data_IF_559720228142
#
_entry.id   IF_559720228142
#
_cell.length_a   1.000
_cell.length_b   1.000
_cell.length_c   1.000
_cell.angle_alpha   90.00
_cell.angle_beta   90.00
_cell.angle_gamma   90.00
#
_symmetry.space_group_name_H-M   'P 1'
#
loop_
_entity.id
_entity.type
_entity.pdbx_description
1 polymer ?
#
# COMPACT_ATOMS: atom_id res chain seq x y z
N UNK A 1 38.66 -55.26 16.86
CA UNK A 1 39.01 -54.28 17.51
C UNK A 1 37.91 -53.29 16.25
N UNK A 2 36.47 -52.68 16.86
CA UNK A 2 35.88 -52.37 15.84
C UNK A 2 35.82 -50.86 15.77
N UNK A 3 36.37 -49.76 14.81
CA UNK A 3 36.27 -48.74 14.50
C UNK A 3 34.63 -48.22 13.97
N UNK A 4 33.81 -47.66 14.68
CA UNK A 4 32.52 -46.93 14.03
C UNK A 4 33.09 -45.64 13.75
N UNK A 5 32.65 -45.65 12.47
CA UNK A 5 32.74 -44.03 12.15
C UNK A 5 30.96 -43.54 11.87
N UNK A 6 31.20 -42.60 12.69
CA UNK A 6 29.95 -41.60 13.02
C UNK A 6 29.80 -41.05 11.81
N UNK A 7 29.12 -40.79 10.82
CA UNK A 7 28.81 -39.80 9.91
C UNK A 7 27.67 -38.72 10.17
N UNK A 8 28.38 -37.68 10.50
CA UNK A 8 27.56 -36.21 10.87
C UNK A 8 27.38 -35.63 9.51
N UNK A 9 25.65 -36.29 9.29
CA UNK A 9 25.25 -35.41 8.08
C UNK A 9 25.04 -33.86 8.57
N UNK A 10 25.58 -33.11 8.41
CA UNK A 10 25.43 -31.42 8.18
C UNK A 10 23.94 -30.93 7.32
N UNK A 11 22.78 -31.34 7.69
CA UNK A 11 21.32 -30.22 7.03
C UNK A 11 22.37 -28.93 7.30
N UNK A 12 22.78 -28.64 6.12
CA UNK A 12 22.67 -27.12 5.48
C UNK A 12 20.85 -26.42 5.61
N UNK A 13 20.98 -25.88 6.83
CA UNK A 13 19.41 -25.59 6.82
C UNK A 13 19.86 -23.89 5.46
N UNK A 14 19.24 -24.19 4.67
CA UNK A 14 19.50 -22.55 3.26
C UNK A 14 18.26 -21.98 4.17
N UNK A 15 18.34 -20.93 4.74
CA UNK A 15 18.13 -19.87 4.68
C UNK A 15 17.57 -18.90 3.74
N UNK A 16 15.70 -19.26 3.03
CA UNK A 16 15.86 -18.49 1.98
C UNK A 16 16.02 -17.29 2.06
N UNK A 17 17.00 -16.26 2.12
CA UNK A 17 16.80 -14.85 1.91
C UNK A 17 15.64 -14.60 1.16
N UNK A 18 14.43 -14.04 1.83
CA UNK A 18 13.22 -13.38 1.42
C UNK A 18 13.70 -12.00 0.45
N UNK A 19 14.34 -12.51 -1.06
CA UNK A 19 14.51 -10.92 -1.75
C UNK A 19 13.39 -9.96 -1.65
N UNK A 20 14.11 -8.68 -0.61
CA UNK A 20 12.99 -7.45 -0.30
C UNK A 20 13.04 -7.22 -2.34
N UNK A 21 11.22 -6.98 -2.47
CA UNK A 21 10.87 -6.07 -3.35
C UNK A 21 11.84 -5.16 -4.05
N UNK A 22 12.47 -5.44 -5.51
CA UNK A 22 13.21 -3.71 -5.32
C UNK A 22 12.36 -3.69 -7.37
N UNK A 23 12.33 -2.42 -7.54
CA UNK A 23 11.97 -1.91 -9.12
C UNK A 23 12.36 -0.81 -9.83
N UNK A 24 13.73 -1.08 -10.49
CA UNK A 24 14.59 -0.02 -11.07
C UNK A 24 15.60 0.12 -9.99
N UNK A 25 15.96 -0.62 -9.06
CA UNK A 25 16.91 -0.02 -7.83
C UNK A 25 16.44 0.66 -6.85
N UNK A 26 15.00 0.93 -6.54
CA UNK A 26 14.54 1.26 -5.13
C UNK A 26 13.66 0.53 -4.85
N UNK A 27 13.69 0.37 -3.34
CA UNK A 27 12.87 -0.60 -2.59
C UNK A 27 11.26 -0.45 -3.08
N UNK A 28 10.69 -1.85 -3.28
CA UNK A 28 9.11 -1.77 -3.76
C UNK A 28 8.48 -2.52 -2.13
N UNK A 29 7.27 -2.10 -2.28
CA UNK A 29 6.44 -2.93 -1.55
C UNK A 29 6.49 -4.86 -1.90
N UNK A 30 6.32 -5.20 -0.83
CA UNK A 30 6.21 -6.83 -0.90
C UNK A 30 5.04 -7.26 -1.59
N UNK A 31 4.51 -8.26 -1.74
CA UNK A 31 2.70 -8.74 -1.83
C UNK A 31 3.05 -10.28 -2.50
N UNK A 32 1.67 -11.12 -2.16
CA UNK A 32 1.75 -12.47 -1.96
C UNK A 32 0.65 -12.31 -3.10
N UNK A 33 0.66 -13.35 -4.52
CA UNK A 33 -0.75 -12.55 -5.51
C UNK A 33 -1.46 -14.22 -5.05
N UNK A 34 -2.42 -13.70 -4.96
CA UNK A 34 -3.70 -14.92 -3.48
C UNK A 34 -4.51 -15.11 -4.95
N UNK A 35 -4.88 -14.43 -6.12
CA UNK A 35 -5.74 -14.93 -7.64
C UNK A 35 -5.35 -14.30 -8.42
N UNK A 36 -5.18 -14.83 -9.68
CA UNK A 36 -5.18 -13.93 -10.81
C UNK A 36 -6.23 -14.36 -11.85
N UNK A 37 -6.59 -13.43 -11.82
CA UNK A 37 -8.05 -12.69 -13.26
C UNK A 37 -7.22 -12.37 -14.26
N UNK A 38 -7.66 -12.67 -15.89
CA UNK A 38 -7.42 -11.93 -16.74
C UNK A 38 -7.08 -10.55 -16.82
N UNK A 39 -7.54 -9.86 -15.99
CA UNK A 39 -7.55 -8.31 -15.72
C UNK A 39 -7.13 -7.67 -14.64
N UNK A 40 -6.94 -8.53 -13.20
CA UNK A 40 -6.34 -7.77 -12.08
C UNK A 40 -6.02 -9.10 -11.24
N UNK A 41 -5.34 -8.91 -10.31
CA UNK A 41 -4.64 -9.81 -9.61
C UNK A 41 -5.83 -9.76 -8.40
N UNK A 42 -6.15 -10.56 -7.40
CA UNK A 42 -6.11 -10.47 -5.93
C UNK A 42 -4.93 -10.59 -4.82
N UNK A 43 -4.24 -9.10 -4.11
CA UNK A 43 -3.07 -9.16 -3.62
C UNK A 43 -3.15 -8.98 -2.05
N UNK A 44 -2.25 -9.99 -1.46
CA UNK A 44 -2.43 -9.64 0.02
C UNK A 44 -0.87 -8.54 0.18
N UNK A 45 -1.04 -7.77 0.95
CA UNK A 45 0.31 -7.01 1.04
C UNK A 45 0.76 -7.11 2.90
N UNK A 46 1.78 -6.78 3.30
CA UNK A 46 2.22 -6.93 4.57
C UNK A 46 1.75 -5.77 5.47
N UNK A 47 2.17 -5.60 6.50
CA UNK A 47 1.91 -4.05 7.41
C UNK A 47 3.20 -2.93 6.59
N UNK A 48 2.33 -2.01 6.51
CA UNK A 48 3.45 -0.88 6.05
C UNK A 48 3.24 0.62 6.79
N UNK A 49 4.10 1.36 6.44
CA UNK A 49 4.09 2.66 6.84
C UNK A 49 4.40 3.40 5.82
N UNK A 50 3.61 4.35 6.20
CA UNK A 50 3.39 5.16 4.83
C UNK A 50 3.70 7.11 5.77
N UNK A 51 3.95 7.48 4.87
CA UNK A 51 4.38 9.59 5.29
C UNK A 51 3.34 9.87 4.27
N UNK A 52 2.16 10.44 4.61
CA UNK A 52 1.16 10.79 4.48
C UNK A 52 0.91 12.65 4.08
N UNK A 53 0.28 13.02 3.18
CA UNK A 53 -0.15 14.43 2.83
C UNK A 53 -1.65 14.67 1.85
N UNK A 54 -2.45 15.45 2.67
CA UNK A 54 -3.95 15.09 1.99
C UNK A 54 -4.46 16.49 2.04
N UNK A 55 -5.10 16.66 0.81
CA UNK A 55 -6.03 17.82 -0.07
C UNK A 55 -7.24 17.67 -0.53
N UNK A 56 -8.04 18.74 -0.53
CA UNK A 56 -9.32 18.48 -1.26
C UNK A 56 -9.63 19.66 -2.41
N UNK A 57 -10.09 19.27 -3.52
CA UNK A 57 -10.06 20.07 -4.81
C UNK A 57 -10.79 18.98 -6.22
N UNK A 58 -11.03 19.92 -7.01
CA UNK A 58 -11.56 19.36 -8.49
C UNK A 58 -10.75 18.43 -9.07
N UNK A 59 -9.28 18.97 -8.74
CA UNK A 59 -8.27 18.44 -9.90
C UNK A 59 -7.58 17.94 -9.39
N UNK A 60 -7.32 16.17 -9.32
CA UNK A 60 -6.43 15.08 -8.94
C UNK A 60 -4.53 15.96 -9.45
N UNK A 61 -4.68 16.14 -10.79
CA UNK A 61 -3.33 16.84 -11.31
C UNK A 61 -2.80 17.66 -10.75
N UNK A 62 -3.28 18.91 -10.12
CA UNK A 62 -2.55 19.55 -9.11
C UNK A 62 -2.81 19.21 -7.78
N UNK A 63 -3.93 18.83 -7.30
CA UNK A 63 -3.67 17.92 -6.02
C UNK A 63 -2.19 16.84 -5.81
N UNK A 64 -1.76 16.00 -6.72
CA UNK A 64 -0.84 15.39 -6.75
C UNK A 64 0.99 16.26 -7.05
N UNK A 65 0.64 17.26 -8.06
CA UNK A 65 1.62 18.15 -7.57
C UNK A 65 1.97 18.92 -6.40
N UNK A 66 1.22 19.34 -5.66
CA UNK A 66 1.11 19.66 -4.49
C UNK A 66 1.66 19.10 -3.45
N UNK A 67 0.98 17.55 -2.84
CA UNK A 67 1.13 16.95 -2.09
C UNK A 67 2.55 15.95 -2.55
N UNK A 68 2.86 15.51 -3.90
CA UNK A 68 4.21 15.29 -4.29
C UNK A 68 5.48 16.62 -3.56
N UNK A 69 5.45 17.52 -3.77
CA UNK A 69 6.30 18.62 -3.22
C UNK A 69 6.26 18.72 -1.97
N UNK A 70 5.28 18.69 -1.38
CA UNK A 70 5.30 17.95 0.61
C UNK A 70 6.29 17.42 0.88
N UNK A 71 5.49 16.18 0.00
CA UNK A 71 6.51 14.71 0.46
C UNK A 71 7.33 14.77 0.42
N UNK A 72 8.31 15.00 -0.85
CA UNK A 72 9.55 15.30 -1.37
C UNK A 72 10.51 15.76 -0.81
N UNK A 73 10.32 17.04 -0.17
CA UNK A 73 10.50 17.47 0.82
C UNK A 73 11.26 16.96 1.86
N UNK A 74 10.44 16.38 2.49
CA UNK A 74 10.68 15.61 3.95
C UNK A 74 11.32 14.36 3.51
N UNK A 75 11.47 13.75 2.34
CA UNK A 75 12.43 12.41 1.83
C UNK A 75 14.06 13.53 1.66
N UNK A 76 13.86 14.77 1.25
CA UNK A 76 14.78 15.58 1.00
C UNK A 76 15.89 16.48 2.26
N UNK A 77 15.50 16.01 3.48
CA UNK A 77 15.60 16.70 4.97
C UNK A 77 15.08 17.59 5.71
N UNK A 78 13.43 18.11 4.69
CA UNK A 78 12.70 18.74 5.49
C UNK A 78 11.81 17.45 6.71
N UNK A 79 12.88 17.50 7.87
CA UNK A 79 12.46 16.88 8.98
C UNK A 79 13.60 17.39 9.84
N UNK A 80 12.96 16.89 11.36
CA UNK A 80 13.50 17.31 12.58
C UNK A 80 15.02 16.62 12.36
N UNK A 81 16.05 15.90 12.04
CA UNK A 81 17.02 15.06 11.81
C UNK A 81 17.61 15.68 10.74
N UNK A 82 17.32 16.37 9.87
CA UNK A 82 17.77 16.93 8.59
C UNK A 82 18.34 15.43 7.80
N UNK A 83 17.66 14.41 8.02
CA UNK A 83 18.08 13.30 7.32
C UNK A 83 17.52 12.88 5.85
N UNK A 84 18.19 12.87 5.05
CA UNK A 84 17.96 12.25 3.41
C UNK A 84 17.10 10.79 3.68
N UNK A 85 16.16 10.42 3.30
CA UNK A 85 15.11 9.04 2.98
C UNK A 85 15.37 8.41 1.96
N UNK A 86 15.80 7.51 1.71
CA UNK A 86 15.71 6.82 0.65
C UNK A 86 14.25 7.13 -0.35
N UNK A 87 14.44 6.89 -1.36
CA UNK A 87 13.01 6.45 -2.12
C UNK A 87 12.62 5.20 -2.39
N UNK A 88 11.36 5.13 -2.04
CA UNK A 88 11.05 3.35 -2.72
C UNK A 88 9.86 3.82 -3.34
N UNK A 89 8.76 2.57 -3.46
CA UNK A 89 8.25 3.03 -4.71
C UNK A 89 6.85 1.60 -4.43
N UNK A 90 5.65 1.76 -4.52
CA UNK A 90 5.24 2.77 -5.34
C UNK A 90 4.86 4.23 -4.48
N UNK A 91 4.60 5.80 -5.25
CA UNK A 91 4.02 6.40 -4.78
C UNK A 91 2.22 5.95 -4.61
N UNK A 92 1.70 6.54 -3.75
CA UNK A 92 0.13 5.71 -3.90
C UNK A 92 -0.46 7.10 -3.43
N UNK A 93 -1.40 7.53 -3.82
CA UNK A 93 -2.58 8.57 -4.04
C UNK A 93 -3.88 7.36 -3.70
N UNK A 94 -4.27 7.51 -2.80
CA UNK A 94 -5.90 7.40 -1.99
C UNK A 94 -6.70 8.49 -2.92
N UNK A 95 -7.60 8.09 -3.43
CA UNK A 95 -8.84 8.93 -3.92
C UNK A 95 -10.31 8.77 -3.41
N UNK A 96 -10.95 9.84 -3.13
CA UNK A 96 -12.04 9.38 -2.23
C UNK A 96 -13.09 10.33 -2.84
N UNK A 97 -13.92 9.90 -3.98
CA UNK A 97 -15.16 10.16 -4.73
C UNK A 97 -15.93 10.87 -4.05
N UNK A 98 -16.12 12.27 -4.46
CA UNK A 98 -17.32 13.19 -3.75
C UNK A 98 -18.60 12.15 -4.49
N UNK A 99 -19.28 12.20 -3.98
CA UNK A 99 -20.97 11.75 -4.58
C UNK A 99 -21.97 12.58 -3.79
N UNK A 100 -22.75 12.99 -5.02
CA UNK A 100 -24.06 13.58 -5.35
C UNK A 100 -24.14 14.64 -4.64
N UNK A 101 -23.00 15.52 -4.45
CA UNK A 101 -23.27 17.43 -4.02
C UNK A 101 -22.78 17.93 -5.09
N UNK A 102 -23.24 19.16 -5.71
CA UNK A 102 -22.26 20.20 -6.08
C UNK A 102 -21.25 20.80 -5.64
N UNK A 103 -21.65 21.20 -4.39
CA UNK A 103 -20.50 21.63 -3.50
C UNK A 103 -19.60 20.88 -2.71
N UNK A 104 -19.38 19.66 -2.96
CA UNK A 104 -18.52 18.48 -2.07
C UNK A 104 -17.62 18.11 -3.31
N UNK A 105 -15.88 18.29 -3.09
CA UNK A 105 -15.02 18.43 -3.51
C UNK A 105 -14.30 16.67 -3.23
N UNK A 106 -13.74 16.55 -4.24
CA UNK A 106 -13.08 14.54 -4.44
C UNK A 106 -11.83 15.14 -3.18
N UNK A 107 -11.18 13.83 -2.06
CA UNK A 107 -10.31 14.07 -1.55
C UNK A 107 -9.20 13.13 -1.79
N UNK A 108 -8.12 13.85 -1.67
CA UNK A 108 -6.96 13.54 -2.34
C UNK A 108 -5.99 13.15 -1.24
N UNK A 109 -5.20 11.54 -0.90
CA UNK A 109 -4.44 11.62 0.11
C UNK A 109 -3.15 10.86 -0.56
N UNK A 110 -1.87 11.57 -0.98
CA UNK A 110 -0.94 11.04 -1.25
C UNK A 110 0.26 10.48 0.05
N UNK A 111 0.82 9.45 -0.81
CA UNK A 111 1.41 8.50 0.55
C UNK A 111 3.03 8.04 -0.01
N UNK A 112 3.78 8.45 0.58
CA UNK A 112 4.86 7.79 -0.08
C UNK A 112 5.39 6.59 1.15
N UNK A 113 6.14 4.97 0.37
CA UNK A 113 6.29 4.01 1.35
C UNK A 113 7.56 4.56 1.84
N UNK A 114 7.15 4.36 3.75
CA UNK A 114 8.74 4.56 4.40
C UNK A 114 9.49 2.90 4.16
N UNK A 115 10.83 3.59 4.05
CA UNK A 115 11.88 2.71 4.05
C UNK A 115 11.41 1.28 5.05
N UNK A 116 11.73 -0.44 4.80
CA UNK A 116 11.61 -0.55 5.92
C UNK A 116 12.76 -0.60 7.15
N UNK A 117 13.62 -0.82 6.94
CA UNK A 117 14.99 -0.08 7.54
C UNK A 117 14.42 0.87 8.89
N UNK A 118 13.48 1.86 8.50
CA UNK A 118 12.79 3.07 9.61
C UNK A 118 11.39 2.29 10.10
N UNK A 119 10.95 1.32 10.19
CA UNK A 119 9.35 0.85 10.51
C UNK A 119 9.38 1.12 12.17
N UNK A 120 10.94 0.87 12.99
CA UNK A 120 10.62 0.98 13.96
C UNK A 120 10.45 2.52 14.65
N UNK A 121 9.92 3.10 14.64
CA UNK A 121 9.66 4.28 14.78
C UNK A 121 10.95 5.42 14.33
N UNK A 122 11.45 4.44 13.41
CA UNK A 122 13.39 4.93 13.58
C UNK A 122 13.08 6.33 12.19
N UNK A 123 11.81 6.17 11.56
CA UNK A 123 11.74 7.75 10.29
C UNK A 123 11.63 8.72 11.01
N UNK A 124 12.66 9.82 10.26
CA UNK A 124 12.22 11.06 11.20
C UNK A 124 11.06 11.73 11.21
N UNK A 125 10.88 12.90 12.30
CA UNK A 125 9.51 13.45 12.50
C UNK A 125 9.32 14.66 11.19
N UNK A 126 8.15 14.58 10.35
CA UNK A 126 8.39 16.03 9.62
C UNK A 126 8.67 17.23 10.34
N UNK A 127 8.63 18.00 9.75
CA UNK A 127 8.91 20.00 10.07
C UNK A 127 7.52 20.22 9.55
N UNK A 128 6.68 19.83 8.36
CA UNK A 128 5.41 20.05 7.76
C UNK A 128 4.20 19.43 8.68
N UNK A 129 3.72 20.15 9.00
CA UNK A 129 2.76 19.57 10.17
C UNK A 129 1.81 19.40 9.48
N UNK A 130 1.10 19.43 8.20
CA UNK A 130 0.61 19.17 7.40
C UNK A 130 0.69 17.40 6.93
N UNK A 131 1.81 17.11 7.57
CA UNK A 131 2.23 15.17 7.07
C UNK A 131 1.94 14.38 8.45
N UNK A 132 1.98 13.51 8.27
CA UNK A 132 0.86 12.17 9.00
C UNK A 132 2.14 10.91 8.52
N UNK A 133 2.10 10.10 9.34
CA UNK A 133 2.13 8.66 9.63
C UNK A 133 0.92 7.90 9.37
N UNK A 134 1.06 6.93 8.63
CA UNK A 134 -0.19 5.57 8.51
C UNK A 134 0.63 4.39 8.57
N UNK A 135 0.09 4.30 9.67
CA UNK A 135 0.60 2.21 9.57
C UNK A 135 -0.50 1.31 9.38
N UNK A 136 -0.21 1.24 8.42
CA UNK A 136 -1.14 -0.28 7.55
C UNK A 136 -1.25 -1.25 8.11
N UNK A 137 -1.86 -2.16 8.74
CA UNK A 137 -1.96 -3.35 8.69
C UNK A 137 -1.74 -4.09 7.57
N UNK A 138 -1.90 -5.23 7.76
CA UNK A 138 -1.85 -6.50 6.36
C UNK A 138 -3.17 -6.55 5.97
N UNK A 139 -2.98 -6.04 4.50
CA UNK A 139 -4.37 -5.53 3.70
C UNK A 139 -4.55 -6.35 2.27
N UNK A 140 -5.32 -6.89 2.28
CA UNK A 140 -5.83 -7.45 0.90
C UNK A 140 -6.29 -6.36 -0.37
N UNK A 141 -5.79 -6.18 -1.58
CA UNK A 141 -6.45 -5.03 -2.54
C UNK A 141 -6.54 -6.11 -3.93
N UNK A 142 -7.84 -5.50 -4.49
CA UNK A 142 -8.19 -6.16 -5.96
C UNK A 142 -6.95 -5.07 -6.65
N UNK A 143 -6.03 -5.70 -7.62
CA UNK A 143 -5.52 -4.63 -8.28
C UNK A 143 -5.22 -4.88 -9.97
N UNK A 144 -5.31 -3.83 -10.21
CA UNK A 144 -5.02 -3.47 -12.33
C UNK A 144 -4.01 -2.90 -12.25
N UNK A 145 -2.89 -3.15 -13.07
CA UNK A 145 -1.72 -3.10 -13.68
C UNK A 145 -2.23 -2.24 -14.94
N UNK A 146 -1.35 -1.12 -15.49
CA UNK A 146 -1.56 -0.69 -16.70
C UNK A 146 0.31 0.10 -17.37
N UNK A 147 0.24 0.39 -18.16
CA UNK A 147 1.60 1.58 -18.84
C UNK A 147 1.09 2.46 -19.51
N UNK A 148 2.09 3.07 -19.49
CA UNK A 148 2.04 4.57 -19.79
C UNK A 148 2.06 5.54 -18.87
N UNK A 149 1.96 7.01 -19.76
CA UNK A 149 1.81 8.45 -19.02
C UNK A 149 -0.01 8.55 -18.73
N UNK A 150 -0.71 8.10 -17.85
CA UNK A 150 -2.15 8.25 -17.50
C UNK A 150 -2.12 9.92 -17.77
N UNK A 151 -3.41 10.39 -18.03
CA UNK A 151 -3.74 11.23 -18.12
C UNK A 151 -4.64 11.73 -16.87
N UNK A 152 -5.49 12.50 -16.06
CA UNK A 152 -6.79 11.85 -15.47
C UNK A 152 -7.59 11.49 -15.71
N UNK A 153 -8.15 11.24 -16.74
CA UNK A 153 -9.03 10.94 -17.08
C UNK A 153 -8.60 8.73 -17.58
N UNK A 154 -7.89 9.10 -17.97
CA UNK A 154 -7.32 7.82 -17.68
C UNK A 154 -7.25 7.02 -17.11
N UNK A 155 -6.47 7.55 -15.58
CA UNK A 155 -6.60 7.31 -14.39
C UNK A 155 -7.90 7.15 -13.60
N UNK A 156 -8.83 7.38 -14.12
CA UNK A 156 -10.45 7.73 -13.19
C UNK A 156 -10.46 6.28 -14.61
N UNK A 157 -10.36 6.15 -15.82
CA UNK A 157 -11.23 5.26 -16.39
C UNK A 157 -10.62 3.64 -16.15
N UNK A 158 -9.24 3.69 -16.01
CA UNK A 158 -8.93 2.52 -15.34
C UNK A 158 -9.16 2.21 -14.13
N UNK A 159 -9.76 3.35 -12.80
CA UNK A 159 -10.11 3.09 -11.65
C UNK A 159 -11.48 2.29 -11.90
N UNK A 160 -12.23 3.33 -12.74
CA UNK A 160 -13.64 2.42 -12.96
C UNK A 160 -14.16 1.52 -13.89
N UNK A 161 -12.88 0.84 -14.35
CA UNK A 161 -12.85 -0.38 -15.44
C UNK A 161 -12.67 -1.90 -14.09
N UNK A 162 -12.18 -1.02 -13.06
CA UNK A 162 -11.96 -2.33 -12.02
C UNK A 162 -12.87 -2.02 -11.23
N UNK A 163 -13.68 -1.42 -10.92
CA UNK A 163 -14.78 -1.15 -9.76
C UNK A 163 -15.81 -2.22 -11.20
N UNK A 164 -16.16 -2.14 -12.23
CA UNK A 164 -16.83 -3.23 -12.91
C UNK A 164 -16.61 -4.20 -12.45
N UNK A 165 -15.27 -4.80 -13.21
CA UNK A 165 -15.03 -6.05 -13.26
C UNK A 165 -14.84 -6.48 -11.79
N UNK A 166 -14.78 -5.77 -10.72
CA UNK A 166 -15.19 -6.52 -9.77
C UNK A 166 -16.64 -6.06 -8.60
N UNK A 167 -17.85 -5.80 -9.52
CA UNK A 167 -18.74 -5.70 -8.82
C UNK A 167 -19.24 -6.49 -8.63
N UNK A 168 -19.31 -7.84 -8.52
CA UNK A 168 -20.10 -8.99 -8.10
C UNK A 168 -18.86 -9.77 -7.33
N UNK A 169 -17.81 -9.13 -6.38
CA UNK A 169 -17.24 -9.63 -5.45
C UNK A 169 -17.44 -8.98 -4.44
N UNK A 170 -17.63 -9.80 -3.25
CA UNK A 170 -17.82 -9.55 -2.23
C UNK A 170 -16.77 -8.98 -1.26
N UNK A 171 -16.59 -8.02 -0.26
CA UNK A 171 -15.84 -7.07 0.41
C UNK A 171 -15.00 -5.87 -0.33
N UNK A 172 -14.93 -6.31 -1.62
CA UNK A 172 -14.26 -4.65 -2.26
C UNK A 172 -15.23 -3.79 -2.55
N UNK A 173 -14.06 -2.75 -1.76
CA UNK A 173 -14.60 -1.49 -1.13
C UNK A 173 -14.89 -0.96 -2.54
N UNK A 174 -16.15 0.68 -2.12
CA UNK A 174 -16.99 1.43 -3.20
C UNK A 174 -16.96 3.11 -2.94
N UNK A 175 -15.94 3.12 -1.73
CA UNK A 175 -16.13 4.69 -1.36
C UNK A 175 -14.71 4.99 -1.56
N UNK A 176 -13.46 4.12 -2.00
CA UNK A 176 -12.74 4.95 -2.35
C UNK A 176 -11.66 4.26 -3.27
N UNK A 177 -10.34 4.52 -3.85
CA UNK A 177 -10.00 3.64 -4.83
C UNK A 177 -8.34 4.28 -4.41
N UNK A 178 -7.06 3.72 -4.88
CA UNK A 178 -5.29 4.06 -5.05
C UNK A 178 -5.01 4.10 -6.02
N UNK A 179 -4.52 5.31 -6.50
CA UNK A 179 -3.76 5.24 -8.03
C UNK A 179 -2.08 5.05 -7.72
N UNK A 180 -1.45 4.33 -8.16
CA UNK A 180 -0.02 3.86 -7.72
C UNK A 180 0.45 3.76 -9.09
N UNK A 181 1.56 4.84 -8.80
CA UNK A 181 3.08 4.50 -9.84
C UNK A 181 4.35 4.53 -9.44
N UNK A 182 4.93 3.76 -10.15
CA UNK A 182 6.09 3.07 -9.80
C UNK A 182 7.00 4.06 -10.07
N UNK A 183 7.13 4.63 -11.40
CA UNK A 183 8.47 4.93 -11.41
C UNK A 183 8.78 6.69 -11.69
N UNK A 184 10.01 6.92 -11.78
CA UNK A 184 10.34 8.37 -11.37
C UNK A 184 9.49 9.31 -12.56
N UNK A 185 9.27 10.40 -12.33
CA UNK A 185 9.13 11.57 -13.56
C UNK A 185 9.68 11.43 -14.51
N UNK A 186 11.78 11.23 -14.53
CA UNK A 186 11.47 10.91 -15.78
C UNK A 186 11.80 9.90 -16.77
N UNK A 187 11.36 8.98 -16.26
CA UNK A 187 11.05 7.45 -16.93
C UNK A 187 10.13 7.65 -17.95
N UNK A 188 10.91 7.84 -19.63
CA UNK A 188 9.76 7.83 -20.73
C UNK A 188 8.57 6.74 -20.75
N UNK A 189 9.44 5.46 -21.08
CA UNK A 189 9.07 4.66 -21.49
C UNK A 189 8.50 3.06 -20.63
N UNK A 190 7.72 2.15 -20.65
CA UNK A 190 8.06 0.88 -19.56
C UNK A 190 7.39 1.46 -18.64
N UNK A 191 6.44 2.48 -18.53
CA UNK A 191 6.12 2.46 -17.01
C UNK A 191 5.16 1.65 -16.38
N UNK A 192 4.77 1.38 -15.30
CA UNK A 192 4.61 0.75 -14.21
C UNK A 192 3.60 1.40 -13.86
N UNK A 193 1.67 1.16 -13.70
CA UNK A 193 0.71 2.32 -13.50
C UNK A 193 -0.20 1.26 -12.38
N UNK A 194 -0.57 1.10 -11.67
CA UNK A 194 -1.56 0.35 -10.78
C UNK A 194 -2.71 1.18 -10.35
N UNK A 195 -3.92 0.75 -10.42
CA UNK A 195 -4.87 0.95 -9.85
C UNK A 195 -5.58 -0.52 -8.24
N UNK A 196 -5.54 0.01 -7.28
CA UNK A 196 -6.10 -0.47 -6.65
C UNK A 196 -7.09 -0.19 -5.68
N UNK A 197 -8.12 -1.80 -5.45
CA UNK A 197 -9.11 -1.19 -3.92
C UNK A 197 -9.28 -2.07 -2.85
N UNK A 198 -9.59 -1.84 -2.12
CA UNK A 198 -9.15 -2.76 -0.92
C UNK A 198 -10.54 -3.65 -1.09
N UNK A 199 -9.92 -4.74 -0.59
CA UNK A 199 -10.93 -6.15 -0.08
C UNK A 199 -10.45 -6.38 0.72
N UNK A 200 -11.93 -6.54 2.06
CA UNK A 200 -12.02 -6.73 3.41
C UNK A 200 -12.42 -7.84 3.22
N UNK A 201 -12.07 -9.02 4.30
CA UNK A 201 -12.51 -10.35 4.35
C UNK A 201 -13.85 -10.18 5.23
N UNK A 202 -14.91 -11.00 4.57
CA UNK A 202 -15.92 -11.26 4.99
C UNK A 202 -15.39 -11.91 6.40
N UNK A 203 -15.66 -11.10 7.80
CA UNK A 203 -15.67 -11.99 8.91
C UNK A 203 -16.76 -12.81 8.57
N UNK A 204 -16.03 -14.43 9.29
CA UNK A 204 -16.78 -15.88 9.44
C UNK A 204 -17.57 -15.58 10.33
N UNK A 205 -18.65 -15.40 10.32
CA UNK A 205 -19.60 -15.77 11.76
C UNK A 205 -19.15 -16.48 12.57
N UNK A 206 -18.09 -17.95 12.28
CA UNK A 206 -17.29 -17.89 13.85
C UNK A 206 -16.28 -17.21 14.77
N UNK A 207 -15.72 -16.40 13.46
CA UNK A 207 -15.14 -15.30 14.39
C UNK A 207 -15.34 -14.44 15.20
N UNK A 208 -16.82 -14.04 14.87
CA UNK A 208 -17.78 -13.24 15.83
C UNK A 208 -18.16 -13.98 17.21
N UNK A 209 -18.70 -15.19 16.80
CA UNK A 209 -19.09 -16.28 18.14
C UNK A 209 -17.88 -16.07 18.63
N UNK A 210 -16.34 -16.51 18.73
CA UNK A 210 -15.38 -16.70 19.19
C UNK A 210 -15.46 -14.87 20.24
N UNK A 211 -15.46 -14.18 19.81
CA UNK A 211 -15.30 -12.91 19.94
C UNK A 211 -16.48 -12.52 20.97
N UNK A 212 -17.77 -12.64 20.71
CA UNK A 212 -18.57 -12.83 21.84
C UNK A 212 -18.92 -13.52 23.36
N UNK A 213 -18.12 -14.99 23.11
CA UNK A 213 -18.19 -15.70 23.84
C UNK A 213 -16.93 -15.35 24.65
N UNK A 214 -15.53 -14.75 24.56
CA UNK A 214 -14.62 -14.16 24.56
C UNK A 214 -15.08 -13.31 25.79
N UNK A 215 -15.80 -12.56 25.07
CA UNK A 215 -16.27 -11.27 26.23
C UNK A 215 -17.21 -11.44 27.35
N UNK A 216 -18.29 -12.57 26.92
CA UNK A 216 -19.12 -13.02 27.93
C UNK A 216 -18.39 -13.77 28.99
N UNK A 217 -16.91 -14.88 28.88
CA UNK A 217 -16.50 -15.09 29.67
C UNK A 217 -15.61 -14.32 30.26
N UNK A 218 -15.59 -13.11 29.59
CA UNK A 218 -14.69 -12.11 30.78
C UNK A 218 -15.41 -11.60 31.58
N UNK A 219 -16.75 -11.33 31.46
CA UNK A 219 -18.20 -10.68 32.01
C UNK A 219 -19.13 -11.99 33.14
N UNK A 220 -18.26 -13.14 33.15
CA UNK A 220 -18.34 -14.02 34.15
C UNK A 220 -17.49 -14.30 35.41
N UNK A 221 -16.29 -13.59 35.40
CA UNK A 221 -15.59 -13.27 36.54
C UNK A 221 -15.82 -11.85 37.34
N UNK A 222 -16.70 -11.20 37.16
CA UNK A 222 -16.96 -10.36 37.74
C UNK A 222 -18.45 -10.57 38.88
#
# INVERSE_FOLDING_TARGET
MGIWIILSTFLAVQIGQSLSCEHRGVECIDYEVISRHPEYEERQYPSTVWISAKESGPSLSRAQINLYKKLFRYIQGDNLRGEFINSTTPTRTKVVPCKDDSMCEPTYTMSLLVPKDLYDDKFPIPTDVDLFFEREPPKKYVVRSFGGRPSESQWVAEAQKLADLTLKEAGVARDHYYLNWYDPPLQLFNRLNEVWIPKTMKKKYSDQKKFIKDKNDLNEVC
#
